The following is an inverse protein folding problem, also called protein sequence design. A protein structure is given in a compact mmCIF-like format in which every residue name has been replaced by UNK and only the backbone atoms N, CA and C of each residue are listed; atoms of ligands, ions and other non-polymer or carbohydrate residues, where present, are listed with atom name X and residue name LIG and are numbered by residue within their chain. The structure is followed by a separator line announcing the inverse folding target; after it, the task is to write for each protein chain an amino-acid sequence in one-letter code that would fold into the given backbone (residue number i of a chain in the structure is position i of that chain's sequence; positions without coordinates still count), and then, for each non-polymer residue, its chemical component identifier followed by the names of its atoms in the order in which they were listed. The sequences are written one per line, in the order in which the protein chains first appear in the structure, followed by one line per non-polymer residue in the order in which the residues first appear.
data_IF_477909969097
#
_entry.id   IF_477909969097
#
_cell.length_a   1.000
_cell.length_b   1.000
_cell.length_c   1.000
_cell.angle_alpha   90.00
_cell.angle_beta   90.00
_cell.angle_gamma   90.00
#
_symmetry.space_group_name_H-M   'P 1'
#
loop_
_entity.id
_entity.type
_entity.pdbx_description
1 polymer ?
#
# COMPACT_ATOMS: atom_id res chain seq x y z
N UNK A 1 -24.77 34.71 -46.93
CA UNK A 1 -24.13 33.66 -46.26
C UNK A 1 -22.98 34.17 -46.02
N UNK A 2 -22.41 34.07 -44.74
CA UNK A 2 -21.34 34.50 -43.58
C UNK A 2 -20.20 33.15 -44.37
N UNK A 3 -18.76 32.91 -45.00
CA UNK A 3 -18.24 32.09 -45.27
C UNK A 3 -18.24 31.68 -43.76
N UNK A 4 -17.67 29.91 -43.83
CA UNK A 4 -17.29 29.09 -42.33
C UNK A 4 -16.16 29.57 -41.91
N UNK A 5 -16.09 29.59 -40.36
CA UNK A 5 -15.41 30.34 -39.85
C UNK A 5 -14.47 28.74 -40.40
N UNK A 6 -12.66 28.75 -39.26
CA UNK A 6 -11.89 27.75 -39.49
C UNK A 6 -12.37 26.46 -38.00
N UNK A 7 -12.95 27.15 -37.24
CA UNK A 7 -13.35 26.37 -35.96
C UNK A 7 -14.17 25.91 -36.49
N UNK A 8 -15.50 26.22 -37.09
CA UNK A 8 -16.76 25.75 -37.54
C UNK A 8 -16.42 25.03 -38.35
N UNK A 9 -15.53 25.28 -39.58
CA UNK A 9 -14.92 23.58 -40.57
C UNK A 9 -14.47 22.15 -39.77
N UNK A 10 -13.78 22.76 -38.23
CA UNK A 10 -12.95 21.79 -37.93
C UNK A 10 -13.70 20.96 -36.71
N UNK A 11 -15.00 21.71 -36.00
CA UNK A 11 -16.14 21.31 -35.23
C UNK A 11 -16.83 20.70 -36.25
N UNK A 12 -17.19 20.55 -37.28
CA UNK A 12 -17.90 20.26 -38.39
C UNK A 12 -17.68 18.55 -38.87
N UNK A 13 -15.90 18.48 -38.73
CA UNK A 13 -15.28 17.50 -39.06
C UNK A 13 -15.10 17.55 -40.65
N UNK A 14 -14.75 18.69 -41.22
CA UNK A 14 -14.15 18.93 -42.56
C UNK A 14 -12.81 19.33 -42.73
N UNK A 15 -12.03 17.97 -42.83
CA UNK A 15 -10.73 18.49 -42.43
C UNK A 15 -10.00 19.11 -43.49
N UNK A 16 -10.24 18.72 -44.85
CA UNK A 16 -9.98 18.84 -46.09
C UNK A 16 -9.81 20.55 -46.12
N UNK A 17 -10.86 21.17 -46.06
CA UNK A 17 -11.49 22.54 -46.03
C UNK A 17 -10.57 23.39 -45.48
N UNK A 18 -10.77 22.94 -44.42
CA UNK A 18 -9.96 23.14 -43.07
C UNK A 18 -8.36 23.49 -42.80
N UNK A 19 -7.89 22.57 -43.98
CA UNK A 19 -6.19 22.62 -44.23
C UNK A 19 -6.49 23.73 -45.18
N UNK A 20 -7.12 23.46 -46.52
CA UNK A 20 -6.99 24.87 -47.27
C UNK A 20 -6.85 25.88 -46.64
N UNK A 21 -7.91 25.93 -45.71
CA UNK A 21 -7.69 27.40 -45.03
C UNK A 21 -6.65 27.71 -43.89
N UNK A 22 -6.22 26.85 -43.62
CA UNK A 22 -4.57 26.94 -42.71
C UNK A 22 -3.91 27.08 -43.47
N UNK A 23 -3.53 26.59 -44.85
CA UNK A 23 -2.63 27.10 -45.83
C UNK A 23 -2.76 28.58 -46.30
N UNK A 24 -3.85 29.22 -46.37
CA UNK A 24 -4.03 30.09 -46.32
C UNK A 24 -3.83 31.43 -45.15
N UNK A 25 -3.52 30.73 -44.48
CA UNK A 25 -2.90 31.52 -43.34
C UNK A 25 -3.50 31.87 -42.04
N UNK A 26 -5.30 31.04 -42.47
CA UNK A 26 -5.96 31.65 -41.19
C UNK A 26 -5.35 30.18 -40.08
N UNK A 27 -6.15 31.12 -39.05
CA UNK A 27 -5.84 30.42 -37.53
C UNK A 27 -7.43 30.14 -36.94
N UNK A 28 -7.09 29.23 -35.43
CA UNK A 28 -8.42 29.62 -34.73
C UNK A 28 -8.16 31.15 -34.07
N UNK A 29 -9.33 31.32 -33.95
CA UNK A 29 -9.49 32.43 -33.15
C UNK A 29 -9.13 32.25 -31.35
N UNK A 30 -8.70 33.29 -31.53
CA UNK A 30 -8.03 33.83 -29.73
C UNK A 30 -9.46 33.64 -28.74
N UNK A 31 -10.56 34.08 -28.87
CA UNK A 31 -11.59 34.08 -28.40
C UNK A 31 -12.51 32.52 -28.47
N UNK A 32 -11.74 31.54 -29.09
CA UNK A 32 -12.45 30.15 -28.89
C UNK A 32 -12.62 30.19 -27.11
N UNK A 33 -13.90 29.42 -27.35
CA UNK A 33 -14.16 28.76 -25.53
C UNK A 33 -13.68 28.05 -25.42
N UNK A 34 -12.72 27.29 -24.08
CA UNK A 34 -11.81 26.44 -24.23
C UNK A 34 -12.62 25.11 -24.39
N UNK A 35 -13.97 24.76 -23.94
CA UNK A 35 -14.58 23.32 -24.41
C UNK A 35 -14.83 23.59 -25.79
N UNK A 36 -15.14 24.66 -26.91
CA UNK A 36 -14.78 23.87 -28.09
C UNK A 36 -13.10 23.83 -28.63
N UNK A 37 -12.18 24.55 -28.01
CA UNK A 37 -11.19 23.95 -28.23
C UNK A 37 -10.46 22.26 -27.83
N UNK A 38 -10.70 22.54 -27.07
CA UNK A 38 -10.67 20.84 -26.12
C UNK A 38 -11.67 19.45 -27.23
N UNK A 39 -12.46 20.36 -27.50
CA UNK A 39 -13.78 19.61 -28.80
C UNK A 39 -12.94 19.09 -29.80
N UNK A 40 -12.61 20.49 -30.74
CA UNK A 40 -11.35 20.52 -31.80
C UNK A 40 -10.16 19.30 -31.75
N UNK A 41 -9.75 19.80 -30.61
CA UNK A 41 -8.41 18.68 -30.25
C UNK A 41 -8.88 17.26 -30.04
N UNK A 42 -9.79 16.85 -29.68
CA UNK A 42 -10.58 15.43 -29.04
C UNK A 42 -10.69 14.60 -30.97
N UNK A 43 -11.46 15.47 -31.56
CA UNK A 43 -12.03 15.09 -33.32
C UNK A 43 -10.46 14.62 -33.45
N UNK A 44 -9.14 15.67 -33.81
CA UNK A 44 -8.00 15.66 -34.30
C UNK A 44 -7.26 14.80 -34.05
N UNK A 45 -7.31 14.34 -33.05
CA UNK A 45 -6.51 12.81 -31.99
C UNK A 45 -6.92 11.80 -32.79
N UNK A 46 -8.44 11.76 -32.03
CA UNK A 46 -9.11 10.71 -32.54
C UNK A 46 -9.12 9.98 -34.30
N UNK A 47 -9.72 11.03 -34.82
CA UNK A 47 -9.63 11.04 -36.44
C UNK A 47 -8.00 11.01 -37.22
N UNK A 48 -7.13 11.16 -36.09
CA UNK A 48 -5.90 11.43 -36.74
C UNK A 48 -5.09 12.04 -37.51
N UNK A 49 -5.87 13.58 -37.26
CA UNK A 49 -5.57 14.45 -38.60
C UNK A 49 -4.05 15.34 -37.73
N UNK A 50 -3.39 14.50 -37.89
CA UNK A 50 -1.88 14.85 -37.40
C UNK A 50 -1.32 15.81 -37.96
N UNK A 51 -1.55 15.85 -39.66
CA UNK A 51 -1.00 17.21 -40.40
C UNK A 51 -1.49 18.54 -39.43
N UNK A 52 -2.93 18.43 -39.39
CA UNK A 52 -3.66 20.05 -38.70
C UNK A 52 -2.86 20.32 -37.51
N UNK A 53 -2.61 19.13 -37.04
CA UNK A 53 -2.03 19.44 -35.40
C UNK A 53 -0.38 19.72 -35.13
N UNK A 54 0.14 19.20 -36.47
CA UNK A 54 1.45 20.27 -37.00
C UNK A 54 1.77 21.57 -37.15
N UNK A 55 0.23 21.26 -38.10
CA UNK A 55 0.13 23.04 -38.63
C UNK A 55 -0.67 23.91 -37.43
N UNK A 56 -0.94 23.51 -36.43
CA UNK A 56 -1.64 24.63 -35.23
C UNK A 56 -0.48 24.62 -34.52
N UNK A 57 0.72 23.90 -34.20
CA UNK A 57 2.40 23.38 -33.34
C UNK A 57 2.72 25.02 -34.17
N UNK A 58 3.13 24.88 -35.60
CA UNK A 58 4.02 25.99 -36.17
C UNK A 58 3.24 27.23 -36.47
N UNK A 59 1.95 27.21 -36.03
CA UNK A 59 0.87 28.87 -35.94
C UNK A 59 0.76 29.31 -34.84
N UNK A 60 1.48 28.40 -33.87
CA UNK A 60 1.34 28.53 -32.27
C UNK A 60 -0.04 28.39 -31.80
N UNK A 61 -1.17 28.26 -31.89
CA UNK A 61 -2.30 27.89 -31.85
C UNK A 61 -2.82 26.76 -30.94
N UNK A 62 -1.58 25.89 -30.79
CA UNK A 62 -1.19 24.98 -29.68
C UNK A 62 0.17 25.53 -29.22
N UNK A 63 -0.19 25.87 -26.99
CA UNK A 63 0.83 26.33 -26.47
C UNK A 63 1.91 25.03 -26.31
N UNK A 64 3.13 25.37 -26.39
CA UNK A 64 4.40 24.14 -26.41
C UNK A 64 5.23 24.39 -25.39
N UNK A 65 5.28 25.66 -24.29
CA UNK A 65 5.72 26.00 -23.01
C UNK A 65 5.18 25.22 -22.50
N UNK A 66 5.32 24.44 -21.27
CA UNK A 66 4.58 23.84 -20.61
C UNK A 66 4.39 24.88 -19.12
N UNK A 67 5.10 25.68 -18.96
CA UNK A 67 5.06 26.87 -17.86
C UNK A 67 3.63 27.63 -17.96
N UNK A 68 3.44 27.92 -18.95
CA UNK A 68 2.38 28.55 -19.80
C UNK A 68 0.74 27.96 -19.76
N UNK A 69 0.68 26.81 -18.74
CA UNK A 69 -0.50 25.92 -19.04
C UNK A 69 -0.81 26.01 -17.92
N UNK A 70 -2.11 26.15 -17.66
CA UNK A 70 -3.13 26.54 -16.38
C UNK A 70 -3.05 25.10 -15.87
N UNK A 71 -3.60 24.24 -17.32
CA UNK A 71 -3.12 22.64 -16.34
C UNK A 71 -3.61 21.77 -17.86
N UNK A 72 -2.69 20.10 -16.98
CA UNK A 72 -3.03 19.23 -18.17
C UNK A 72 -4.22 19.29 -19.32
N UNK A 73 -5.13 19.34 -17.77
CA UNK A 73 -6.54 18.82 -18.40
C UNK A 73 -7.16 20.21 -19.30
N UNK A 74 -6.66 21.18 -19.22
CA UNK A 74 -6.84 21.94 -20.08
C UNK A 74 -5.92 22.65 -21.50
N UNK A 75 -5.06 21.37 -21.72
CA UNK A 75 -4.19 21.55 -23.17
C UNK A 75 -4.57 20.43 -23.66
N UNK A 76 -3.59 20.23 -25.12
CA UNK A 76 -3.42 19.11 -26.42
C UNK A 76 -3.27 17.73 -25.18
N UNK A 77 -2.78 17.31 -24.40
CA UNK A 77 -2.21 16.42 -23.45
C UNK A 77 -3.54 15.77 -23.29
N UNK A 78 -4.69 16.19 -22.45
CA UNK A 78 -6.32 16.18 -22.05
C UNK A 78 -6.35 15.21 -23.41
N UNK A 79 -6.79 15.76 -24.91
CA UNK A 79 -6.86 14.76 -25.89
C UNK A 79 -6.25 14.02 -26.35
N UNK A 80 -4.88 13.84 -26.09
CA UNK A 80 -3.67 12.90 -26.23
C UNK A 80 -4.31 11.60 -25.33
N UNK A 81 -4.23 11.87 -23.91
CA UNK A 81 -4.46 11.05 -23.10
C UNK A 81 -5.76 10.20 -23.44
N UNK A 82 -6.99 10.76 -23.98
CA UNK A 82 -8.23 10.51 -24.24
C UNK A 82 -8.76 9.41 -25.93
N UNK A 83 -7.50 10.01 -26.09
CA UNK A 83 -8.05 9.37 -27.85
C UNK A 83 -6.76 8.66 -28.97
N UNK A 84 -5.72 9.11 -28.10
CA UNK A 84 -4.53 8.91 -29.19
C UNK A 84 -4.62 7.21 -28.89
N UNK A 85 -4.34 6.36 -29.68
CA UNK A 85 -3.87 4.92 -30.03
C UNK A 85 -2.56 4.98 -29.80
N UNK A 86 -2.84 3.25 -30.09
CA UNK A 86 -1.17 3.11 -29.84
C UNK A 86 -0.71 1.96 -30.94
N UNK A 87 -0.72 2.76 -32.44
CA UNK A 87 -0.78 2.07 -33.25
C UNK A 87 0.61 2.37 -34.08
N UNK A 88 1.57 1.64 -34.74
CA UNK A 88 2.78 2.46 -35.43
C UNK A 88 2.53 4.07 -35.75
N UNK A 89 1.40 4.32 -36.84
CA UNK A 89 1.47 6.07 -36.80
C UNK A 89 0.90 7.15 -35.60
N UNK A 90 0.22 6.54 -34.86
CA UNK A 90 0.15 7.32 -33.52
C UNK A 90 1.25 7.79 -32.72
N UNK A 91 2.34 6.42 -32.50
CA UNK A 91 3.42 6.57 -31.82
C UNK A 91 4.79 7.40 -32.34
N UNK A 92 4.50 7.16 -33.73
CA UNK A 92 5.38 8.38 -34.56
C UNK A 92 4.99 9.24 -34.25
N UNK A 93 3.50 9.88 -34.81
CA UNK A 93 3.36 11.49 -34.19
C UNK A 93 3.38 11.55 -33.24
N UNK A 94 3.36 11.09 -32.14
CA UNK A 94 3.32 11.57 -30.93
C UNK A 94 5.37 11.86 -30.19
N UNK A 95 6.27 10.63 -30.89
CA UNK A 95 7.29 11.15 -30.66
C UNK A 95 7.70 12.44 -31.21
N UNK A 96 7.10 12.30 -32.60
CA UNK A 96 7.55 14.02 -33.52
C UNK A 96 7.04 15.06 -32.72
N UNK A 97 5.63 14.99 -32.08
CA UNK A 97 4.88 15.73 -31.57
C UNK A 97 5.44 16.23 -29.96
N UNK A 98 6.18 15.72 -29.30
CA UNK A 98 6.46 15.88 -28.16
C UNK A 98 7.88 16.86 -27.78
N UNK A 99 8.79 16.58 -29.12
CA UNK A 99 9.77 17.06 -29.02
C UNK A 99 9.64 18.77 -28.99
N UNK A 100 8.56 19.11 -29.69
CA UNK A 100 8.66 20.46 -29.65
C UNK A 100 7.96 21.20 -28.04
N UNK A 101 7.86 20.76 -27.22
CA UNK A 101 7.53 20.81 -26.15
C UNK A 101 9.12 21.38 -25.39
N UNK A 102 8.38 22.79 -24.64
CA UNK A 102 9.50 23.19 -23.49
C UNK A 102 9.29 23.36 -22.25
N UNK A 103 10.03 22.99 -21.64
CA UNK A 103 9.81 22.87 -20.34
C UNK A 103 9.00 21.79 -19.21
N UNK A 104 9.52 20.87 -20.31
CA UNK A 104 8.65 19.00 -20.07
C UNK A 104 8.47 18.99 -18.17
N UNK A 105 9.42 19.29 -17.94
CA UNK A 105 9.49 19.33 -16.04
C UNK A 105 8.79 19.86 -15.36
N UNK A 106 8.27 20.63 -15.50
CA UNK A 106 7.80 21.90 -15.05
C UNK A 106 6.16 21.27 -14.58
N UNK A 107 5.84 21.95 -13.20
CA UNK A 107 4.98 21.32 -12.46
C UNK A 107 4.05 21.97 -12.06
N UNK A 108 2.45 21.73 -12.79
CA UNK A 108 1.30 22.13 -13.00
C UNK A 108 0.40 21.12 -11.83
N UNK A 109 0.32 21.80 -10.86
CA UNK A 109 -0.94 21.80 -9.86
C UNK A 109 -0.37 20.81 -9.17
N UNK A 110 1.38 20.66 -8.84
CA UNK A 110 1.90 19.56 -8.08
C UNK A 110 2.46 18.45 -8.85
N UNK A 111 1.62 17.99 -10.22
CA UNK A 111 2.07 17.32 -10.96
C UNK A 111 2.79 17.45 -12.52
N UNK A 112 3.38 16.82 -12.71
CA UNK A 112 4.59 16.58 -13.95
C UNK A 112 3.94 16.06 -14.87
N UNK A 113 4.43 16.16 -16.13
CA UNK A 113 3.89 15.49 -17.81
C UNK A 113 3.63 13.96 -17.35
N UNK A 114 4.53 13.42 -16.82
CA UNK A 114 4.71 11.94 -16.54
C UNK A 114 3.68 11.59 -15.45
N UNK A 115 3.63 12.41 -14.18
CA UNK A 115 2.77 12.04 -13.10
C UNK A 115 1.52 12.01 -13.57
N UNK A 116 1.22 12.91 -14.84
CA UNK A 116 -0.53 13.10 -15.20
C UNK A 116 -0.76 12.26 -15.78
N UNK A 117 0.48 11.80 -17.00
CA UNK A 117 0.32 10.29 -18.03
C UNK A 117 0.22 9.16 -16.99
N UNK A 118 0.99 8.87 -16.01
CA UNK A 118 0.49 7.71 -15.59
C UNK A 118 -0.67 7.55 -14.72
N UNK A 119 -1.11 8.95 -14.37
CA UNK A 119 -2.26 8.66 -13.41
C UNK A 119 -3.44 8.60 -14.28
N UNK A 120 -3.40 8.90 -15.92
CA UNK A 120 -4.50 8.80 -16.92
C UNK A 120 -4.26 7.27 -17.53
N UNK A 121 -3.04 6.33 -17.59
CA UNK A 121 -3.55 5.09 -17.72
C UNK A 121 -2.56 5.22 -19.34
N UNK A 122 -1.88 6.12 -19.58
CA UNK A 122 -1.22 5.93 -21.21
C UNK A 122 -0.24 4.86 -21.52
N UNK A 123 -0.12 4.65 -22.92
CA UNK A 123 0.79 3.42 -23.11
C UNK A 123 2.14 3.96 -22.63
N UNK A 124 2.96 2.21 -22.74
CA UNK A 124 4.16 2.61 -22.51
C UNK A 124 5.38 3.17 -23.14
N UNK A 125 5.02 3.04 -24.68
CA UNK A 125 5.25 4.05 -25.69
C UNK A 125 5.32 5.17 -25.63
N UNK A 126 4.53 6.03 -24.92
CA UNK A 126 3.90 7.73 -24.91
C UNK A 126 4.68 7.74 -23.85
N UNK A 127 5.02 6.69 -22.32
CA UNK A 127 5.91 7.09 -21.36
C UNK A 127 7.14 7.35 -21.81
N UNK A 128 7.56 6.22 -22.93
CA UNK A 128 9.27 5.89 -23.37
C UNK A 128 9.59 7.18 -24.23
N UNK A 129 8.66 7.78 -24.84
CA UNK A 129 8.27 9.10 -25.79
C UNK A 129 8.59 10.31 -25.07
N UNK A 130 7.96 10.30 -23.89
CA UNK A 130 7.90 11.68 -22.85
C UNK A 130 9.56 11.67 -22.61
N UNK A 131 10.03 10.24 -21.71
CA UNK A 131 11.23 10.19 -21.37
C UNK A 131 12.74 10.58 -22.31
N UNK A 132 12.37 9.55 -23.51
CA UNK A 132 13.71 10.10 -24.76
C UNK A 132 13.49 11.76 -25.36
N UNK A 133 12.53 12.71 -24.73
CA UNK A 133 12.06 13.83 -25.19
C UNK A 133 12.79 14.25 -23.74
N UNK A 134 13.17 14.28 -23.19
CA UNK A 134 13.97 14.99 -21.92
C UNK A 134 13.08 15.02 -20.28
N UNK A 135 11.77 14.23 -20.58
CA UNK A 135 11.30 13.95 -19.25
C UNK A 135 12.13 13.37 -18.20
N UNK A 136 12.14 14.14 -16.92
CA UNK A 136 13.13 13.18 -15.84
C UNK A 136 12.40 12.25 -15.21
N UNK A 137 12.95 10.97 -14.71
CA UNK A 137 12.32 10.45 -13.60
C UNK A 137 12.92 10.37 -12.15
N UNK A 138 13.54 11.24 -11.82
CA UNK A 138 13.87 11.95 -11.11
C UNK A 138 13.04 12.99 -9.74
N UNK A 139 11.90 12.96 -10.22
CA UNK A 139 10.37 13.99 -9.85
C UNK A 139 10.28 13.28 -8.02
N UNK A 140 10.12 14.02 -7.49
CA UNK A 140 8.97 14.04 -6.42
C UNK A 140 8.12 14.88 -5.84
N UNK A 141 6.95 14.16 -4.99
CA UNK A 141 5.99 14.97 -5.10
C UNK A 141 6.11 15.90 -3.65
N UNK A 142 5.04 16.75 -3.29
CA UNK A 142 5.17 16.94 -2.00
C UNK A 142 5.36 16.44 -1.23
N UNK A 143 5.11 15.27 -1.17
CA UNK A 143 5.29 13.86 -0.02
C UNK A 143 6.27 12.92 -0.16
N UNK A 144 7.72 13.83 -0.87
CA UNK A 144 8.44 13.10 -1.27
C UNK A 144 7.97 11.58 -2.37
N UNK A 145 7.23 11.20 -2.98
CA UNK A 145 6.81 10.24 -3.50
C UNK A 145 7.32 10.82 -4.60
N UNK A 146 8.21 9.27 -5.54
CA UNK A 146 8.72 8.85 -6.39
C UNK A 146 7.71 8.49 -7.41
N UNK A 147 8.05 8.48 -8.93
CA UNK A 147 6.97 7.78 -9.63
C UNK A 147 6.50 6.36 -9.44
N UNK A 148 7.50 5.77 -8.80
CA UNK A 148 6.94 4.27 -8.39
C UNK A 148 6.00 4.40 -7.58
N UNK A 149 6.08 4.90 -6.08
CA UNK A 149 4.67 5.64 -5.43
C UNK A 149 3.75 6.03 -5.78
N UNK A 150 3.60 7.18 -6.92
CA UNK A 150 2.61 7.30 -7.75
C UNK A 150 1.94 6.37 -8.75
N UNK A 151 2.66 5.46 -9.41
CA UNK A 151 2.32 4.02 -10.07
C UNK A 151 0.86 3.27 -9.15
N UNK A 152 1.87 3.17 -7.62
CA UNK A 152 1.08 2.09 -7.42
C UNK A 152 -0.04 2.95 -6.75
N UNK A 153 -0.12 4.22 -6.45
CA UNK A 153 -1.45 5.07 -5.73
C UNK A 153 -2.52 4.90 -7.06
N UNK A 154 -1.95 5.11 -8.17
CA UNK A 154 -2.92 5.28 -9.81
C UNK A 154 -3.95 4.09 -9.48
N UNK A 155 -5.02 4.92 -9.97
CA UNK A 155 -6.70 3.79 -9.82
C UNK A 155 -7.31 4.79 -11.01
N UNK A 156 -6.93 4.23 -12.25
CA UNK A 156 -7.51 4.97 -13.80
C UNK A 156 -8.13 3.62 -13.93
N UNK A 157 -9.23 4.36 -14.96
CA UNK A 157 -10.17 3.08 -15.50
C UNK A 157 -10.28 3.63 -17.10
N UNK A 158 -9.80 2.89 -18.23
CA UNK A 158 -9.71 2.39 -19.56
C UNK A 158 -10.98 1.81 -20.11
N UNK A 159 -11.78 2.28 -20.64
CA UNK A 159 -12.81 1.62 -21.66
C UNK A 159 -12.02 0.44 -22.12
N UNK A 160 -10.74 -0.02 -22.96
CA UNK A 160 -10.37 -0.57 -23.80
C UNK A 160 -9.52 -1.35 -22.64
N UNK A 161 -9.20 -1.19 -21.40
CA UNK A 161 -8.23 -2.18 -20.19
C UNK A 161 -9.46 -2.59 -19.59
N UNK A 162 -8.82 -4.14 -19.58
CA UNK A 162 -9.70 -5.02 -18.34
C UNK A 162 -8.59 -5.09 -17.08
N UNK A 163 -8.85 -5.61 -15.81
CA UNK A 163 -8.02 -5.70 -14.74
C UNK A 163 -6.79 -6.18 -14.96
N UNK A 164 -6.35 -7.29 -15.44
CA UNK A 164 -5.39 -8.01 -16.13
C UNK A 164 -4.51 -6.66 -16.66
N UNK A 165 -5.09 -6.48 -17.93
CA UNK A 165 -4.05 -5.44 -18.69
C UNK A 165 -3.56 -4.06 -17.72
N UNK A 166 -4.84 -3.84 -16.87
CA UNK A 166 -4.16 -2.65 -16.09
C UNK A 166 -3.16 -2.76 -15.33
N UNK A 167 -3.31 -3.92 -14.55
CA UNK A 167 -2.16 -4.44 -13.90
C UNK A 167 -1.15 -4.63 -14.43
N UNK A 168 -1.00 -5.33 -15.45
CA UNK A 168 0.17 -5.30 -16.62
C UNK A 168 0.79 -4.09 -17.13
N UNK A 169 0.11 -3.06 -17.70
CA UNK A 169 0.37 -1.82 -17.63
C UNK A 169 0.91 -0.81 -16.79
N UNK A 170 0.57 -0.78 -15.09
CA UNK A 170 1.44 -0.62 -14.06
C UNK A 170 2.55 -1.20 -13.71
N UNK A 171 2.68 -2.55 -13.93
CA UNK A 171 3.78 -3.15 -13.97
C UNK A 171 4.98 -3.08 -15.34
N UNK A 172 4.30 -2.88 -16.32
CA UNK A 172 5.04 -1.98 -17.45
C UNK A 172 5.75 -0.87 -16.94
N UNK A 173 4.98 0.04 -16.04
CA UNK A 173 5.54 1.54 -15.59
C UNK A 173 6.73 1.74 -14.98
N UNK A 174 6.47 0.82 -13.79
CA UNK A 174 7.59 0.51 -13.00
C UNK A 174 8.89 -0.14 -13.60
N UNK A 175 8.66 -0.89 -14.52
CA UNK A 175 9.89 -1.36 -15.01
C UNK A 175 10.35 -0.14 -15.88
N UNK A 176 9.82 0.78 -16.81
CA UNK A 176 10.80 1.30 -17.40
C UNK A 176 10.92 2.34 -16.12
N UNK A 177 10.27 2.46 -15.02
CA UNK A 177 11.07 3.87 -14.07
C UNK A 177 12.33 2.91 -13.13
N UNK A 178 12.41 1.88 -13.29
CA UNK A 178 13.23 1.06 -12.40
C UNK A 178 14.74 1.02 -13.85
N UNK A 179 14.47 1.31 -14.84
CA UNK A 179 15.37 0.73 -15.88
C UNK A 179 16.16 2.00 -16.23
N UNK A 180 14.83 3.32 -15.65
CA UNK A 180 16.00 4.43 -15.97
C UNK A 180 16.66 4.95 -14.22
N UNK A 181 16.67 4.27 -13.21
CA UNK A 181 17.52 4.07 -12.28
C UNK A 181 16.58 4.74 -10.84
N UNK A 182 14.99 4.91 -10.93
CA UNK A 182 14.11 5.16 -9.84
C UNK A 182 14.31 4.39 -8.65
N UNK A 183 14.77 4.15 -7.33
CA UNK A 183 15.32 3.44 -6.33
C UNK A 183 13.69 3.06 -5.89
N UNK A 184 13.34 1.50 -6.01
CA UNK A 184 12.07 0.97 -5.58
C UNK A 184 12.14 0.78 -4.18
N UNK A 185 13.13 1.10 -3.24
CA UNK A 185 13.20 1.23 -1.97
C UNK A 185 13.01 2.78 -1.21
N UNK A 186 13.44 3.51 -2.28
CA UNK A 186 13.05 4.94 -1.78
C UNK A 186 12.28 5.36 -0.90
N UNK A 187 12.22 5.47 0.48
CA UNK A 187 10.92 6.20 1.47
C UNK A 187 10.51 7.55 0.65
N UNK A 188 8.85 8.14 1.14
CA UNK A 188 8.24 9.18 1.07
C UNK A 188 8.58 9.87 2.25
N UNK A 189 8.03 11.09 2.32
CA UNK A 189 8.29 11.90 3.48
C UNK A 189 8.38 11.08 4.93
N UNK A 190 7.65 10.33 4.88
CA UNK A 190 7.38 9.56 5.71
C UNK A 190 7.82 8.12 5.99
N UNK A 191 8.90 7.70 5.09
CA UNK A 191 10.27 6.77 4.85
C UNK A 191 9.04 5.53 4.48
N UNK A 192 7.97 5.72 3.91
CA UNK A 192 7.06 4.69 3.69
C UNK A 192 7.89 4.04 1.84
N UNK A 193 8.39 3.36 1.67
CA UNK A 193 8.85 2.43 0.52
C UNK A 193 7.08 2.51 -0.12
N UNK A 194 7.50 2.44 -1.93
CA UNK A 194 6.30 1.65 -2.47
C UNK A 194 6.02 0.40 -1.86
N UNK A 195 6.32 -0.87 -1.80
CA UNK A 195 6.22 -1.78 -1.48
C UNK A 195 5.00 -1.42 -0.02
N UNK A 196 5.71 -0.86 0.95
CA UNK A 196 4.78 -0.59 2.66
C UNK A 196 3.31 -0.08 1.70
N UNK A 197 3.77 1.02 0.69
CA UNK A 197 2.53 1.63 0.30
C UNK A 197 1.62 0.58 -1.07
N UNK A 198 1.87 -0.03 -1.27
CA UNK A 198 1.19 -1.19 -2.29
C UNK A 198 0.27 -1.65 -1.14
N UNK A 199 0.99 -2.76 -0.37
CA UNK A 199 0.22 -3.02 1.08
C UNK A 199 -0.96 -2.12 1.65
N UNK A 200 -0.66 -0.76 1.72
CA UNK A 200 -1.98 0.27 2.09
C UNK A 200 -2.95 0.49 1.57
N UNK A 201 -2.74 0.23 0.17
CA UNK A 201 -3.94 0.65 -0.84
C UNK A 201 -4.37 -0.78 -1.13
N UNK A 202 -3.98 -1.87 -0.33
CA UNK A 202 -4.54 -3.01 -1.36
C UNK A 202 -4.00 -3.67 -2.27
N UNK A 203 -2.81 -2.99 -2.99
CA UNK A 203 -2.58 -3.41 -4.72
C UNK A 203 -2.04 -4.72 -4.89
N UNK A 204 -2.49 -5.28 -4.09
CA UNK A 204 -2.07 -7.28 -4.08
C UNK A 204 -1.16 -7.71 -5.04
N UNK A 205 -1.87 -7.29 -6.75
CA UNK A 205 -1.46 -7.55 -8.11
C UNK A 205 0.08 -7.42 -8.16
N UNK A 206 0.52 -6.03 -7.43
CA UNK A 206 1.81 -5.29 -7.61
C UNK A 206 2.70 -5.80 -6.42
N UNK A 207 2.27 -6.13 -5.48
CA UNK A 207 3.26 -6.60 -3.98
C UNK A 207 4.09 -7.66 -4.77
N UNK A 208 4.07 -8.93 -5.12
CA UNK A 208 5.00 -9.34 -5.74
C UNK A 208 5.41 -9.06 -6.95
N UNK A 209 5.26 -8.27 -7.99
CA UNK A 209 5.95 -7.28 -8.94
C UNK A 209 7.30 -6.71 -8.00
N UNK A 210 6.98 -5.61 -7.50
CA UNK A 210 7.88 -4.96 -6.67
C UNK A 210 8.91 -5.74 -5.74
N UNK A 211 8.75 -7.04 -5.18
CA UNK A 211 9.58 -8.01 -4.65
C UNK A 211 10.27 -8.39 -5.39
N UNK A 212 10.23 -9.21 -6.58
CA UNK A 212 10.58 -9.67 -7.66
C UNK A 212 11.75 -8.99 -8.57
N UNK A 213 11.26 -7.26 -8.09
CA UNK A 213 12.56 -6.90 -8.59
C UNK A 213 13.27 -5.80 -7.35
N UNK A 214 13.49 -6.45 -6.24
CA UNK A 214 14.01 -6.27 -5.08
C UNK A 214 13.50 -4.99 -4.53
N UNK A 215 12.07 -4.98 -3.99
CA UNK A 215 11.69 -4.52 -2.68
C UNK A 215 11.75 -4.91 -1.93
N UNK A 216 12.30 -4.34 -0.56
CA UNK A 216 12.94 -4.57 0.79
C UNK A 216 11.89 -5.06 1.63
N UNK A 217 11.33 -6.27 2.01
CA UNK A 217 10.32 -6.33 3.08
C UNK A 217 10.39 -5.79 4.76
N UNK A 218 11.42 -5.72 4.66
CA UNK A 218 12.01 -5.63 5.95
C UNK A 218 12.72 -3.81 6.08
N UNK A 219 12.09 -3.26 4.97
CA UNK A 219 12.26 -1.36 5.17
C UNK A 219 11.28 -1.06 5.98
N UNK A 220 11.69 0.12 6.61
CA UNK A 220 10.48 0.50 7.59
C UNK A 220 10.32 2.15 7.55
N UNK A 221 8.82 2.19 7.64
CA UNK A 221 8.49 3.84 7.71
C UNK A 221 9.41 4.13 8.88
N UNK A 222 8.83 5.52 9.49
CA UNK A 222 9.21 7.11 10.31
C UNK A 222 9.03 5.92 11.64
N UNK A 223 7.97 5.31 11.73
CA UNK A 223 6.93 4.40 12.99
C UNK A 223 8.13 3.46 13.38
N UNK A 224 9.03 2.90 12.19
CA UNK A 224 9.46 1.23 12.70
C UNK A 224 8.96 0.35 12.19
N UNK A 225 7.78 0.50 11.72
CA UNK A 225 6.77 -0.33 10.98
C UNK A 225 7.04 -0.97 9.38
N UNK A 226 7.67 -2.32 9.25
CA UNK A 226 8.07 -3.09 8.14
C UNK A 226 6.95 -3.13 7.53
N UNK A 227 6.92 -3.69 5.86
CA UNK A 227 6.27 -4.56 5.20
C UNK A 227 5.22 -5.62 5.75
N UNK A 228 5.78 -6.32 6.64
CA UNK A 228 5.28 -7.07 7.49
C UNK A 228 4.63 -7.07 8.27
N UNK A 229 5.00 -5.56 9.03
CA UNK A 229 3.76 -5.45 10.62
C UNK A 229 2.29 -4.55 9.57
N UNK A 230 2.63 -4.24 8.72
CA UNK A 230 1.63 -3.73 8.06
C UNK A 230 0.38 -5.14 7.33
N UNK A 231 1.28 -6.44 6.46
CA UNK A 231 0.62 -7.51 6.22
C UNK A 231 -0.16 -8.06 7.65
N UNK A 232 0.92 -8.18 8.71
CA UNK A 232 0.35 -8.93 9.68
C UNK A 232 -0.53 -8.14 10.63
N UNK A 233 -0.23 -7.04 11.47
CA UNK A 233 -0.77 -6.30 12.18
C UNK A 233 -1.78 -5.42 12.10
N UNK A 234 -1.97 -4.94 10.65
CA UNK A 234 -3.26 -3.55 10.01
C UNK A 234 -4.01 -4.56 9.55
N UNK A 235 -3.30 -5.80 8.42
CA UNK A 235 -4.14 -5.95 7.08
C UNK A 235 -4.95 -7.60 7.67
N UNK A 236 -4.17 -8.11 8.61
CA UNK A 236 -4.18 -9.79 8.92
C UNK A 236 -4.50 -10.62 7.95
N UNK A 237 -3.50 -10.50 7.07
CA UNK A 237 -3.82 -11.63 5.39
C UNK A 237 -2.30 -12.18 5.88
N UNK A 238 -2.70 -13.65 5.87
CA UNK A 238 -1.86 -14.55 5.41
C UNK A 238 -1.23 -14.46 4.29
N UNK A 239 -1.93 -14.33 3.49
CA UNK A 239 -1.82 -14.72 1.88
C UNK A 239 -0.69 -13.58 1.37
N UNK A 240 -0.74 -12.29 2.16
CA UNK A 240 0.31 -10.92 2.00
C UNK A 240 1.56 -11.65 2.82
N UNK A 241 1.51 -11.93 4.07
CA UNK A 241 2.36 -12.07 4.90
C UNK A 241 3.01 -13.35 4.21
N UNK A 242 2.89 -14.63 3.74
CA UNK A 242 3.26 -15.45 2.95
C UNK A 242 3.91 -15.20 1.84
N UNK A 243 3.27 -14.30 0.48
CA UNK A 243 4.14 -13.49 -0.48
C UNK A 243 5.30 -12.86 -0.17
N UNK A 244 5.30 -11.85 1.27
CA UNK A 244 6.50 -11.22 1.22
C UNK A 244 7.04 -12.17 1.93
N UNK A 245 7.03 -13.64 2.54
CA UNK A 245 8.17 -14.39 3.20
C UNK A 245 8.69 -14.91 1.89
N UNK A 246 8.32 -15.27 0.61
CA UNK A 246 8.95 -15.72 0.04
C UNK A 246 10.41 -15.05 -0.25
N UNK A 247 10.43 -13.78 0.14
CA UNK A 247 11.42 -13.25 -0.25
C UNK A 247 12.37 -12.53 0.72
N UNK A 248 11.90 -12.76 1.96
CA UNK A 248 12.59 -12.34 3.14
C UNK A 248 12.28 -13.07 4.39
N UNK A 249 12.95 -13.54 5.40
CA UNK A 249 12.20 -13.65 6.69
C UNK A 249 11.92 -12.64 7.31
N UNK A 250 10.96 -12.21 7.97
CA UNK A 250 11.00 -11.13 9.20
C UNK A 250 11.82 -10.68 10.16
N UNK A 251 11.94 -9.79 10.41
CA UNK A 251 12.81 -8.98 11.59
C UNK A 251 12.13 -9.18 12.47
N UNK A 252 11.91 -10.10 13.17
CA UNK A 252 10.62 -10.44 14.48
C UNK A 252 11.49 -9.63 16.15
N UNK A 253 12.69 -9.52 16.08
CA UNK A 253 13.09 -8.54 16.71
C UNK A 253 13.35 -7.29 16.39
N UNK A 254 12.59 -6.94 16.35
CA UNK A 254 12.63 -5.60 15.60
C UNK A 254 11.38 -4.94 16.81
N UNK A 255 11.95 -3.67 16.79
CA UNK A 255 10.41 -3.13 18.07
C UNK A 255 10.08 -1.65 16.63
N UNK A 256 8.72 -1.54 16.71
CA UNK A 256 8.75 0.02 16.38
C UNK A 256 8.69 1.15 17.21
N UNK A 257 8.21 2.50 16.80
CA UNK A 257 8.66 4.15 18.04
C UNK A 257 8.03 3.37 19.13
N UNK A 258 6.51 2.84 19.50
CA UNK A 258 6.30 2.55 20.53
C UNK A 258 6.89 1.27 21.50
N UNK A 259 7.90 0.54 21.21
CA UNK A 259 8.57 -0.34 21.24
C UNK A 259 7.86 -1.72 21.47
N UNK A 260 7.14 -2.02 20.27
CA UNK A 260 6.19 -2.76 20.04
C UNK A 260 6.84 -4.21 18.85
N UNK A 261 7.07 -5.15 19.05
CA UNK A 261 7.28 -6.14 18.48
C UNK A 261 6.29 -6.66 17.20
N UNK A 262 6.52 -7.11 15.96
CA UNK A 262 5.51 -7.57 15.31
C UNK A 262 3.98 -8.31 16.12
N UNK A 263 4.68 -9.40 16.75
CA UNK A 263 4.04 -10.61 17.05
C UNK A 263 3.71 -9.91 18.53
N UNK A 264 3.79 -8.70 19.34
CA UNK A 264 3.24 -8.15 20.14
C UNK A 264 2.17 -7.44 19.81
N UNK A 265 2.50 -6.85 19.04
CA UNK A 265 1.00 -6.21 18.49
C UNK A 265 -0.14 -7.29 17.65
N UNK A 266 0.55 -8.23 16.66
CA UNK A 266 -0.20 -8.80 15.97
C UNK A 266 -1.34 -9.53 17.49
N UNK A 267 -1.31 -10.27 18.39
CA UNK A 267 -1.78 -11.11 19.52
C UNK A 267 -2.52 -9.86 20.36
N UNK A 268 -1.77 -8.66 20.39
CA UNK A 268 -3.28 -7.10 20.79
C UNK A 268 -4.60 -6.94 19.87
N UNK A 269 -4.25 -7.23 18.66
CA UNK A 269 -5.17 -6.60 17.58
C UNK A 269 -6.19 -7.71 17.22
N UNK A 270 -5.28 -9.36 17.01
CA UNK A 270 -6.25 -10.12 16.26
C UNK A 270 -7.41 -10.35 17.00
N UNK A 271 -8.20 -11.13 15.99
CA UNK A 271 -9.54 -11.49 16.45
C UNK A 271 -9.55 -13.08 16.41
N UNK A 272 -10.65 -13.90 17.68
CA UNK A 272 -10.19 -15.10 17.87
C UNK A 272 -11.40 -15.68 16.74
N UNK A 273 -10.72 -15.63 15.23
CA UNK A 273 -11.25 -16.41 14.17
C UNK A 273 -10.35 -17.47 13.87
N UNK A 274 -10.76 -18.52 12.83
CA UNK A 274 -9.89 -19.57 12.15
C UNK A 274 -8.71 -19.12 11.24
N UNK A 275 -8.76 -17.88 10.84
CA UNK A 275 -7.50 -17.26 10.03
C UNK A 275 -6.85 -16.88 11.09
N UNK A 276 -7.26 -15.93 11.97
CA UNK A 276 -6.62 -15.05 13.28
C UNK A 276 -5.93 -16.10 14.21
N UNK A 277 -6.10 -17.24 14.21
CA UNK A 277 -5.60 -18.33 15.22
C UNK A 277 -4.89 -19.33 14.12
N UNK A 278 -4.81 -19.55 12.75
CA UNK A 278 -3.90 -19.74 11.91
C UNK A 278 -2.46 -18.90 11.38
N UNK A 279 -3.19 -17.77 11.59
CA UNK A 279 -2.14 -16.72 11.35
C UNK A 279 -1.13 -16.48 12.27
N UNK A 280 -1.69 -16.59 14.01
CA UNK A 280 -0.68 -16.91 14.90
C UNK A 280 0.08 -17.89 15.07
N UNK A 281 -0.11 -18.99 14.85
CA UNK A 281 0.92 -20.04 14.71
C UNK A 281 1.89 -20.20 13.84
N UNK A 282 1.81 -19.57 12.93
CA UNK A 282 2.13 -19.64 11.96
C UNK A 282 3.45 -18.25 12.24
N UNK A 283 3.43 -17.47 12.52
CA UNK A 283 4.29 -16.43 13.24
C UNK A 283 5.38 -16.87 14.12
N UNK A 284 4.86 -17.88 14.92
CA UNK A 284 5.25 -18.31 15.81
C UNK A 284 6.29 -19.33 15.42
N UNK A 285 5.28 -20.05 14.43
CA UNK A 285 6.36 -21.27 13.48
C UNK A 285 7.32 -20.76 13.03
N UNK A 286 7.33 -19.90 12.58
CA UNK A 286 8.60 -18.94 11.89
C UNK A 286 9.70 -18.20 12.60
N UNK A 287 9.51 -17.89 14.10
CA UNK A 287 10.00 -17.96 15.12
C UNK A 287 9.85 -16.39 16.02
N UNK A 288 8.61 -16.15 15.61
CA UNK A 288 8.75 -15.07 17.00
C UNK A 288 8.42 -15.52 18.18
N UNK A 289 9.55 -14.62 18.41
CA UNK A 289 9.17 -14.77 20.45
C UNK A 289 8.25 -14.20 20.77
N UNK A 290 7.46 -15.40 21.81
CA UNK A 290 6.50 -14.99 22.56
C UNK A 290 7.10 -14.86 23.74
N UNK A 291 8.33 -15.16 24.32
CA UNK A 291 8.91 -13.96 25.57
C UNK A 291 9.39 -12.23 25.97
N UNK A 292 9.70 -12.23 24.06
CA UNK A 292 10.28 -10.98 23.65
C UNK A 292 9.52 -9.88 24.29
N UNK A 293 9.59 -8.89 25.40
CA UNK A 293 8.80 -7.56 25.96
C UNK A 293 8.84 -6.61 24.99
N UNK A 294 7.32 -6.12 24.79
CA UNK A 294 7.41 -4.91 24.21
C UNK A 294 6.48 -3.88 25.59
N UNK A 295 6.77 -2.58 25.29
CA UNK A 295 6.78 -1.73 25.95
C UNK A 295 4.82 -1.29 25.56
N UNK A 296 4.67 -1.29 27.00
CA UNK A 296 2.40 -0.80 26.56
C UNK A 296 2.24 -0.36 27.73
N UNK A 297 1.47 1.19 27.35
CA UNK A 297 1.21 1.80 28.78
C UNK A 297 2.17 2.37 29.68
N UNK A 298 3.64 1.85 29.18
CA UNK A 298 4.53 2.30 30.60
C UNK A 298 4.56 0.95 31.13
N UNK A 299 4.59 -0.04 30.94
CA UNK A 299 4.86 -1.31 31.47
C UNK A 299 5.38 -2.32 30.23
N UNK A 300 6.63 -3.07 30.81
CA UNK A 300 6.98 -4.46 29.87
C UNK A 300 5.96 -5.28 29.80
N UNK A 301 5.35 -5.51 28.51
CA UNK A 301 4.60 -6.79 28.23
C UNK A 301 5.32 -7.96 27.46
N UNK A 302 5.10 -9.08 27.36
CA UNK A 302 5.24 -10.16 26.36
C UNK A 302 4.04 -10.47 25.54
N UNK A 303 3.99 -10.99 24.56
CA UNK A 303 2.93 -11.63 23.62
C UNK A 303 2.16 -12.53 24.84
N UNK A 304 2.70 -13.47 25.40
CA UNK A 304 2.17 -14.32 26.70
C UNK A 304 1.32 -13.74 27.25
N UNK A 305 1.85 -12.26 27.76
CA UNK A 305 0.45 -11.68 28.95
C UNK A 305 -0.53 -11.43 28.17
N UNK A 306 -0.09 -10.86 27.12
CA UNK A 306 -1.71 -10.86 26.27
C UNK A 306 -2.87 -11.81 25.55
N UNK A 307 -1.98 -13.15 25.41
CA UNK A 307 -2.19 -14.47 25.57
C UNK A 307 -3.45 -14.82 26.85
N UNK A 308 -2.81 -14.40 27.87
CA UNK A 308 -3.33 -14.95 29.00
C UNK A 308 -4.68 -14.06 29.10
N UNK A 309 -4.97 -12.66 28.86
CA UNK A 309 -6.13 -11.65 28.57
C UNK A 309 -7.37 -12.54 27.60
N UNK A 310 -6.67 -12.99 26.86
CA UNK A 310 -7.39 -13.59 25.73
C UNK A 310 -8.72 -15.15 25.74
N UNK A 311 -9.21 -15.32 24.95
CA UNK A 311 -9.65 -16.53 25.23
C UNK A 311 -9.28 -17.81 24.73
N UNK A 312 -9.69 -19.11 25.10
CA UNK A 312 -8.60 -20.23 25.86
C UNK A 312 -8.06 -20.74 24.60
N UNK A 313 -9.30 -20.90 23.61
CA UNK A 313 -9.17 -21.37 22.16
C UNK A 313 -7.08 -20.48 21.57
N UNK A 314 -7.32 -19.32 21.65
CA UNK A 314 -5.95 -18.66 21.84
C UNK A 314 -4.74 -19.75 22.40
N UNK A 315 -5.31 -19.50 23.57
CA UNK A 315 -4.07 -20.16 24.14
C UNK A 315 -3.60 -21.79 24.12
N UNK A 316 -4.82 -22.51 23.59
CA UNK A 316 -4.72 -24.07 22.89
C UNK A 316 -3.83 -23.69 22.16
N UNK A 317 -4.22 -22.98 20.49
CA UNK A 317 -3.57 -23.04 19.43
C UNK A 317 -1.85 -22.90 20.34
N UNK A 318 -1.05 -21.74 20.97
CA UNK A 318 0.08 -21.31 21.22
C UNK A 318 0.64 -22.46 21.99
N UNK A 319 -0.41 -23.47 22.84
CA UNK A 319 0.60 -24.73 23.15
C UNK A 319 0.81 -25.61 22.37
N UNK A 320 -0.12 -25.67 21.26
CA UNK A 320 0.21 -26.62 20.03
C UNK A 320 1.56 -26.74 19.27
N UNK A 321 1.96 -25.56 19.29
CA UNK A 321 3.11 -24.92 18.31
C UNK A 321 4.35 -25.76 18.99
N UNK A 322 4.26 -25.98 20.80
CA UNK A 322 4.82 -26.41 21.71
C UNK A 322 6.26 -25.93 21.92
N UNK A 323 6.04 -24.43 21.71
CA UNK A 323 7.49 -23.43 21.64
C UNK A 323 7.00 -22.65 23.09
N UNK A 324 6.13 -22.93 23.89
CA UNK A 324 5.85 -22.28 25.02
C UNK A 324 6.31 -23.62 26.13
N UNK A 325 6.90 -23.36 26.94
CA UNK A 325 7.67 -23.59 28.45
C UNK A 325 6.49 -22.89 29.64
N UNK A 326 5.39 -23.49 29.93
CA UNK A 326 4.55 -23.44 30.61
C UNK A 326 4.80 -23.37 32.14
N UNK A 327 6.18 -23.20 32.72
CA UNK A 327 6.87 -23.25 33.77
C UNK A 327 7.64 -22.17 33.91
N UNK A 328 8.19 -21.40 32.45
CA UNK A 328 9.04 -20.47 32.65
C UNK A 328 8.20 -19.08 33.29
N UNK A 329 9.12 -18.67 34.11
CA UNK A 329 9.22 -17.48 35.23
C UNK A 329 9.40 -16.02 34.28
N UNK A 330 8.98 -14.98 34.17
CA UNK A 330 9.01 -13.80 34.11
C UNK A 330 10.27 -13.24 35.07
N UNK A 331 10.40 -11.92 35.00
CA UNK A 331 11.51 -11.25 35.78
C UNK A 331 10.66 -10.78 37.04
N UNK A 332 9.25 -11.02 37.53
CA UNK A 332 8.74 -11.14 38.63
C UNK A 332 8.57 -12.78 39.51
N UNK A 333 8.99 -13.79 38.21
CA UNK A 333 8.60 -14.89 39.14
C UNK A 333 7.26 -15.29 38.61
N UNK A 334 6.36 -15.25 37.72
CA UNK A 334 5.21 -15.24 37.34
C UNK A 334 5.47 -15.66 35.84
N UNK A 335 4.72 -17.41 36.78
CA UNK A 335 4.71 -18.75 35.21
C UNK A 335 2.99 -17.96 34.65
N UNK A 336 2.68 -18.22 33.09
CA UNK A 336 1.49 -18.73 32.62
C UNK A 336 0.61 -18.72 33.04
N UNK A 337 0.35 -19.93 33.99
CA UNK A 337 -0.47 -19.82 35.01
C UNK A 337 -0.92 -18.37 35.99
N UNK A 338 0.45 -18.03 36.76
CA UNK A 338 -0.10 -16.86 37.57
C UNK A 338 -0.76 -15.72 37.04
N UNK A 339 0.19 -15.58 35.72
CA UNK A 339 -0.85 -14.34 34.43
C UNK A 339 -2.47 -14.74 34.25
N UNK A 340 -2.69 -15.80 34.00
CA UNK A 340 -3.97 -16.30 34.13
C UNK A 340 -4.83 -16.02 34.90
N UNK A 341 -4.55 -17.04 35.89
CA UNK A 341 -5.32 -16.57 37.40
C UNK A 341 -4.91 -14.91 37.99
N UNK A 342 -4.23 -14.16 38.29
CA UNK A 342 -4.22 -12.93 38.27
C UNK A 342 -5.07 -12.25 37.46
N UNK A 343 -5.25 -12.50 36.29
CA UNK A 343 -6.63 -11.71 35.19
C UNK A 343 -7.48 -11.61 35.97
N UNK A 344 -7.79 -9.82 35.84
CA UNK A 344 -9.15 -10.00 36.45
C UNK A 344 -10.49 -9.60 35.58
N UNK A 345 -11.17 -10.88 35.97
CA UNK A 345 -12.44 -10.69 35.45
C UNK A 345 -13.50 -9.77 35.25
N UNK A 346 -13.37 -8.67 36.13
CA UNK A 346 -14.25 -7.42 36.39
C UNK A 346 -15.93 -7.73 36.16
N UNK A 347 -16.42 -8.50 37.30
CA UNK A 347 -17.86 -9.15 37.69
C UNK A 347 -18.33 -9.69 36.11
N UNK A 348 -17.26 -9.96 34.82
CA UNK A 348 -18.13 -10.98 33.78
C UNK A 348 -17.95 -12.41 34.02
N UNK A 349 -18.91 -13.55 34.16
CA UNK A 349 -18.84 -14.35 34.66
C UNK A 349 -18.06 -15.63 33.04
N UNK A 350 -18.53 -15.07 32.48
CA UNK A 350 -17.91 -15.99 30.94
C UNK A 350 -16.13 -15.53 31.30
N UNK A 351 -16.00 -14.53 31.34
CA UNK A 351 -14.70 -14.27 31.63
C UNK A 351 -14.01 -15.22 32.94
N UNK A 352 -14.68 -15.22 33.44
CA UNK A 352 -13.98 -16.17 35.12
C UNK A 352 -13.83 -17.79 34.00
N UNK A 353 -14.95 -18.32 33.27
CA UNK A 353 -15.23 -19.80 32.60
C UNK A 353 -13.95 -19.69 31.83
N UNK A 354 -13.68 -18.83 30.97
CA UNK A 354 -12.35 -18.54 30.32
C UNK A 354 -10.98 -19.10 31.13
N UNK A 355 -10.85 -18.10 32.06
CA UNK A 355 -10.08 -18.44 32.94
C UNK A 355 -9.74 -19.99 33.83
N UNK A 356 -11.08 -20.64 33.92
CA UNK A 356 -10.99 -21.77 34.13
C UNK A 356 -10.43 -23.08 33.03
N UNK A 357 -10.88 -22.46 31.74
CA UNK A 357 -10.39 -23.13 30.88
C UNK A 357 -9.08 -23.16 30.30
N UNK A 358 -8.74 -21.76 30.63
CA UNK A 358 -7.16 -21.94 30.56
C UNK A 358 -6.36 -22.48 31.22
N UNK A 359 -6.64 -22.64 32.78
CA UNK A 359 -6.15 -23.45 33.61
C UNK A 359 -5.86 -24.91 33.71
N UNK A 360 -7.20 -25.04 33.15
CA UNK A 360 -7.37 -26.38 32.74
C UNK A 360 -6.51 -27.54 31.81
N UNK A 361 -6.50 -26.18 30.82
CA UNK A 361 -5.55 -26.10 29.20
C UNK A 361 -4.05 -26.65 30.03
N UNK A 362 -3.54 -25.34 30.38
CA UNK A 362 -2.13 -25.43 31.58
C UNK A 362 -1.69 -26.68 32.15
N UNK A 363 -2.88 -26.61 33.05
CA UNK A 363 -2.44 -27.87 34.00
C UNK A 363 -2.56 -29.01 33.47
N UNK A 364 -3.33 -29.59 31.69
CA UNK A 364 -3.20 -30.71 31.11
C UNK A 364 -1.67 -30.36 30.35
N UNK A 365 -0.87 -29.59 30.26
CA UNK A 365 0.47 -28.92 29.90
C UNK A 365 1.40 -29.72 30.59
N UNK A 366 1.25 -29.43 31.50
CA UNK A 366 2.38 -29.71 32.94
C UNK A 366 2.75 -28.25 33.44
N UNK A 367 1.41 -27.15 33.99
CA UNK A 367 1.71 -26.40 34.54
C UNK A 367 1.97 -27.00 36.11
N UNK A 368 3.12 -26.22 36.62
CA UNK A 368 3.47 -26.08 38.34
C UNK A 368 2.79 -25.51 38.81
N UNK A 369 1.99 -26.17 40.11
CA UNK A 369 0.61 -25.06 40.68
C UNK A 369 1.85 -24.82 42.06
N UNK A 370 3.08 -25.54 42.60
CA UNK A 370 3.94 -25.16 43.70
C UNK A 370 4.38 -24.02 43.09
N UNK A 371 4.90 -23.32 41.97
CA UNK A 371 5.78 -21.98 41.52
C UNK A 371 5.44 -21.07 42.26
N UNK A 372 6.13 -20.70 43.62
CA UNK A 372 5.58 -18.84 44.06
C UNK A 372 6.24 -17.73 42.57
N UNK A 373 5.76 -16.80 42.69
CA UNK A 373 6.31 -15.30 42.37
C UNK A 373 7.12 -14.71 43.31
N UNK A 374 7.77 -13.80 42.69
CA UNK A 374 8.64 -12.97 43.66
C UNK A 374 8.00 -12.48 44.93
N UNK A 375 6.68 -12.74 45.01
CA UNK A 375 5.74 -12.07 46.13
C UNK A 375 5.75 -13.38 46.94
N UNK A 376 6.05 -14.30 46.76
CA UNK A 376 5.75 -15.37 47.41
C UNK A 376 4.22 -16.08 47.55
N UNK A 377 3.62 -15.66 46.40
CA UNK A 377 2.34 -15.87 46.01
C UNK A 377 2.34 -17.02 45.13
N UNK A 378 1.12 -18.37 44.91
CA UNK A 378 0.94 -19.35 43.99
C UNK A 378 -0.15 -18.79 43.18
N UNK A 379 0.03 -19.30 41.75
CA UNK A 379 -1.48 -19.24 41.25
C UNK A 379 -2.87 -19.29 41.68
N UNK A 380 -2.79 -20.12 43.03
CA UNK A 380 -3.80 -20.41 43.91
C UNK A 380 -4.42 -18.85 44.76
N UNK A 381 -3.41 -18.75 45.12
CA UNK A 381 -2.91 -17.34 45.90
C UNK A 381 -4.36 -16.23 45.23
N UNK A 382 -3.26 -16.12 43.90
CA UNK A 382 -3.82 -15.16 42.94
C UNK A 382 -5.27 -15.43 42.64
N UNK A 383 -5.98 -16.90 41.90
CA UNK A 383 -7.42 -16.83 41.44
C UNK A 383 -8.32 -16.45 42.69
N UNK A 384 -7.80 -16.61 44.18
CA UNK A 384 -8.25 -16.53 45.11
C UNK A 384 -9.15 -15.29 45.34
N UNK A 385 -8.51 -14.09 44.87
CA UNK A 385 -9.05 -12.52 45.12
C UNK A 385 -9.91 -12.67 44.26
N UNK A 386 -10.71 -13.23 43.94
CA UNK A 386 -12.16 -13.30 43.04
C UNK A 386 -12.92 -14.36 43.12
N UNK A 387 -13.94 -14.10 43.96
CA UNK A 387 -15.12 -14.97 44.31
C UNK A 387 -16.00 -15.61 42.59
N UNK A 388 -15.67 -14.95 41.71
CA UNK A 388 -16.43 -15.21 40.15
C UNK A 388 -15.55 -16.87 39.98
N UNK A 389 -14.16 -16.76 40.12
CA UNK A 389 -12.53 -17.69 40.24
C UNK A 389 -13.03 -19.01 41.02
N UNK A 390 -13.61 -18.83 42.01
CA UNK A 390 -14.24 -20.37 42.77
C UNK A 390 -14.19 -21.74 41.95
N UNK A 391 -14.24 -21.94 40.67
CA UNK A 391 -14.22 -23.14 39.98
C UNK A 391 -13.06 -23.22 39.42
N UNK A 392 -12.14 -22.24 38.93
CA UNK A 392 -10.57 -22.27 38.67
C UNK A 392 -9.71 -22.66 40.62
N UNK A 393 -10.34 -22.03 41.32
CA UNK A 393 -9.74 -22.07 43.12
C UNK A 393 -10.07 -23.74 43.38
N UNK A 394 -11.10 -24.36 43.37
CA UNK A 394 -11.73 -25.86 43.62
C UNK A 394 -10.62 -26.70 42.38
N UNK A 395 -10.42 -26.64 41.13
CA UNK A 395 -9.60 -27.25 40.10
C UNK A 395 -7.88 -27.25 40.57
N UNK A 396 -7.65 -26.24 41.32
CA UNK A 396 -6.05 -26.13 41.23
C UNK A 396 -6.22 -26.48 43.12
N UNK A 397 -6.86 -26.82 43.86
CA UNK A 397 -7.02 -27.64 45.15
C UNK A 397 -7.08 -29.05 44.84
N UNK A 398 -7.25 -29.28 43.79
CA UNK A 398 -7.61 -31.06 43.64
C UNK A 398 -6.23 -31.38 43.06
N UNK A 399 -5.29 -30.49 42.46
CA UNK A 399 -4.17 -31.07 41.82
C UNK A 399 -2.84 -30.60 42.78
N UNK A 400 -3.17 -30.38 44.18
CA UNK A 400 -2.50 -29.53 45.23
C UNK A 400 -1.68 -31.05 45.90
#
# INVERSE_FOLDING_TARGET
MTEPTLDQQLNARKFEEAKSMMHNGEKLSKSIQEHHKSSIFDHLVREKQYEILNMMLKDKTIETDIYEFDSFDKSIFQAIVRNLGNDDEDIAFFNEFIIHFDNLNDELNTKTLLSYFFENGVSLALIKACINAGCTTTFKNNAEENYIHQVVKSSFRRYNLNDEQTTDLLKGYIDILLNEGVDINEGNVVQESPLITAIKFNKKNLIAHLLENGADPNHTDRDGNSAFFYAVAHLQSENIYDTLRNFASPAFDQVNKNGETLLFEYVRVMSNSESGIKLLKKLIEDGADLYQESTWYGADKTPLDIIAEKQADILQAVLETREVDVNRADNKGNTLLHKVCAYNVNYEAEKAKETYRKVKLLLENGADIAITNDQDQTALMLASDDNLKIKTVELLMKQS
#
